data_IF_649874462225
#
_entry.id   IF_649874462225
#
_cell.length_a   1.000
_cell.length_b   1.000
_cell.length_c   1.000
_cell.angle_alpha   90.00
_cell.angle_beta   90.00
_cell.angle_gamma   90.00
#
_symmetry.space_group_name_H-M   'P 1'
#
loop_
_entity.id
_entity.type
_entity.pdbx_description
1 polymer ?
#
# COMPACT_ATOMS: atom_id res chain seq x y z
N UNK A 1 -22.67 -8.86 -1.77
CA UNK A 1 -20.79 -9.15 -2.11
C UNK A 1 -21.12 -8.17 -3.20
N UNK A 2 -19.29 -7.47 -3.28
CA UNK A 2 -18.99 -6.51 -4.25
C UNK A 2 -18.32 -7.43 -5.57
N UNK A 3 -18.91 -7.27 -6.17
CA UNK A 3 -18.06 -8.33 -7.73
C UNK A 3 -17.16 -7.55 -8.75
N UNK A 4 -17.45 -6.31 -8.75
CA UNK A 4 -16.49 -5.40 -9.34
C UNK A 4 -15.56 -5.42 -8.87
N UNK A 5 -14.16 -5.09 -10.03
CA UNK A 5 -13.04 -4.77 -9.64
C UNK A 5 -12.80 -3.84 -8.28
N UNK A 6 -12.08 -3.27 -7.46
CA UNK A 6 -12.09 -2.65 -6.40
C UNK A 6 -10.15 -1.98 -6.48
N UNK A 7 -9.40 -0.86 -6.46
CA UNK A 7 -8.42 -0.23 -6.23
C UNK A 7 -8.61 0.60 -4.96
N UNK A 8 -8.16 -0.26 -3.96
CA UNK A 8 -8.06 1.08 -2.89
C UNK A 8 -7.00 1.77 -2.54
N UNK A 9 -6.67 3.02 -2.73
CA UNK A 9 -5.61 3.44 -2.42
C UNK A 9 -5.74 4.65 -1.05
N UNK A 10 -4.60 4.22 -0.19
CA UNK A 10 -4.32 4.66 0.59
C UNK A 10 -2.72 5.93 0.94
N UNK A 11 -2.34 6.31 2.07
CA UNK A 11 -1.12 6.52 2.38
C UNK A 11 -0.74 5.78 3.86
N UNK A 12 0.33 6.35 4.42
CA UNK A 12 0.82 6.03 5.64
C UNK A 12 0.64 6.98 6.18
N UNK A 13 0.50 8.13 5.95
CA UNK A 13 0.18 9.54 6.78
C UNK A 13 -1.16 10.06 6.11
N UNK A 14 -2.05 8.98 6.14
CA UNK A 14 -3.60 9.74 5.33
C UNK A 14 -4.32 9.42 6.63
N UNK A 15 -5.33 10.67 6.97
CA UNK A 15 -5.90 10.22 7.78
C UNK A 15 -6.81 9.16 7.88
N UNK A 16 -7.41 8.74 6.62
CA UNK A 16 -8.71 8.16 6.21
C UNK A 16 -7.94 6.88 5.98
N UNK A 17 -6.50 6.32 6.51
CA UNK A 17 -6.19 4.87 6.05
C UNK A 17 -6.91 3.61 7.33
N UNK A 18 -7.31 4.37 8.76
CA UNK A 18 -8.06 3.53 8.77
C UNK A 18 -9.23 2.65 8.44
N UNK A 19 -10.10 3.80 7.40
CA UNK A 19 -11.47 3.25 7.13
C UNK A 19 -11.09 2.25 5.64
N UNK A 20 -9.90 3.02 4.96
CA UNK A 20 -9.39 2.09 3.92
C UNK A 20 -9.15 1.00 4.19
N UNK A 21 -7.93 0.70 4.63
CA UNK A 21 -7.72 -0.49 5.27
C UNK A 21 -8.95 -1.80 6.10
N UNK A 22 -9.93 -0.87 6.61
CA UNK A 22 -11.09 -1.89 7.24
C UNK A 22 -12.04 -2.40 6.33
N UNK A 23 -12.35 -1.57 5.20
CA UNK A 23 -12.59 -1.55 4.03
C UNK A 23 -12.18 -3.04 3.02
N UNK A 24 -11.17 -2.69 2.82
CA UNK A 24 -9.99 -3.63 2.10
C UNK A 24 -10.08 -4.98 3.32
N UNK A 25 -10.00 -5.27 4.44
CA UNK A 25 -9.88 -6.70 5.12
C UNK A 25 -10.97 -6.83 5.67
N UNK A 26 -12.12 -6.49 5.00
CA UNK A 26 -14.02 -6.64 5.62
C UNK A 26 -13.85 -7.24 3.97
N UNK A 27 -13.74 -6.70 3.05
CA UNK A 27 -14.57 -7.01 2.09
C UNK A 27 -13.73 -8.29 1.84
N UNK A 28 -12.70 -8.89 2.12
CA UNK A 28 -11.49 -9.71 1.54
C UNK A 28 -12.60 -11.14 2.56
N UNK A 29 -12.74 -10.66 3.87
CA UNK A 29 -13.07 -11.89 4.73
C UNK A 29 -14.41 -11.96 4.11
N UNK A 30 -15.19 -10.97 3.48
CA UNK A 30 -16.91 -11.62 2.76
C UNK A 30 -16.83 -11.93 1.66
N UNK A 31 -16.03 -11.72 1.04
CA UNK A 31 -15.99 -11.56 -0.34
C UNK A 31 -15.86 -13.40 -0.89
N UNK A 32 -16.42 -14.17 -2.50
CA UNK A 32 -15.81 -15.20 -2.76
C UNK A 32 -14.78 -15.18 -3.29
N UNK A 33 -13.87 -16.34 -3.41
CA UNK A 33 -12.49 -16.07 -4.19
C UNK A 33 -12.33 -15.62 -5.31
N UNK A 34 -13.14 -15.14 -6.16
CA UNK A 34 -13.49 -14.47 -7.68
C UNK A 34 -13.38 -13.07 -6.96
N UNK A 35 -13.95 -12.31 -6.63
CA UNK A 35 -14.15 -10.99 -6.02
C UNK A 35 -12.94 -10.80 -5.10
N UNK A 36 -12.29 -11.20 -4.58
CA UNK A 36 -11.54 -11.12 -3.44
C UNK A 36 -9.56 -11.48 -4.67
N UNK A 37 -10.00 -11.81 -5.81
CA UNK A 37 -8.88 -11.58 -6.63
C UNK A 37 -9.11 -10.37 -7.41
N UNK A 38 -10.09 -9.69 -7.34
CA UNK A 38 -9.79 -8.65 -8.24
C UNK A 38 -10.13 -6.96 -7.34
N UNK A 39 -9.66 -7.21 -5.85
CA UNK A 39 -9.73 -6.08 -5.07
C UNK A 39 -8.08 -5.81 -4.88
N UNK A 40 -7.48 -4.75 -5.26
CA UNK A 40 -5.93 -4.44 -5.14
C UNK A 40 -6.00 -3.17 -4.28
N UNK A 41 -4.95 -3.30 -3.68
CA UNK A 41 -4.53 -1.74 -2.50
C UNK A 41 -3.06 -1.57 -2.68
N UNK A 42 -3.08 -0.41 -2.80
CA UNK A 42 -1.90 0.74 -2.90
C UNK A 42 -1.63 1.11 -1.24
N UNK A 43 -0.78 1.25 -0.97
CA UNK A 43 -0.64 2.05 0.28
C UNK A 43 1.12 3.03 0.26
N UNK A 44 0.97 4.08 -0.21
CA UNK A 44 2.33 4.95 -0.35
C UNK A 44 2.68 5.67 1.00
N UNK A 45 3.46 6.34 0.82
CA UNK A 45 4.34 7.22 2.27
C UNK A 45 3.54 8.26 2.56
N UNK A 46 1.93 8.73 1.75
CA UNK A 46 1.69 10.12 1.35
C UNK A 46 0.36 10.38 2.57
N UNK A 47 0.27 12.13 2.69
CA UNK A 47 -0.48 12.23 3.16
C UNK A 47 -1.93 11.58 2.65
N UNK A 48 -3.28 12.94 2.85
CA UNK A 48 -4.25 12.66 2.51
C UNK A 48 -4.76 13.41 0.55
N UNK A 49 -4.08 14.12 0.60
CA UNK A 49 -3.94 15.19 -0.73
C UNK A 49 -2.86 13.99 -1.69
N UNK A 50 -1.77 13.73 -0.66
CA UNK A 50 -0.60 13.27 -2.03
C UNK A 50 -1.40 11.26 -2.27
N UNK A 51 -2.66 10.57 -1.62
CA UNK A 51 -3.24 9.85 -2.11
C UNK A 51 -4.04 10.10 -3.79
N UNK A 52 -4.13 11.14 -4.21
CA UNK A 52 -4.19 11.83 -5.50
C UNK A 52 -3.03 12.87 -6.37
N UNK A 53 -2.19 13.15 -5.50
CA UNK A 53 -0.77 13.93 -5.87
C UNK A 53 0.20 13.32 -5.41
N UNK A 54 0.51 12.26 -5.42
CA UNK A 54 1.93 12.46 -4.74
C UNK A 54 3.20 13.19 -4.62
N UNK A 55 3.72 13.30 -3.30
CA UNK A 55 4.82 14.03 -3.32
C UNK A 55 5.78 12.93 -2.79
N UNK A 56 7.08 13.77 -2.30
CA UNK A 56 8.25 12.65 -2.25
C UNK A 56 8.64 13.47 -0.72
N UNK A 57 7.78 14.10 0.00
CA UNK A 57 7.77 14.30 1.35
C UNK A 57 6.59 14.74 2.09
N UNK A 58 6.44 14.10 3.33
CA UNK A 58 5.16 14.70 4.20
C UNK A 58 5.92 15.20 5.60
N UNK A 59 5.52 16.40 6.18
CA UNK A 59 6.42 16.86 7.47
C UNK A 59 7.56 16.73 7.85
N UNK A 60 8.06 16.70 6.82
CA UNK A 60 9.66 16.72 7.38
C UNK A 60 10.32 15.55 6.62
N UNK A 61 9.68 14.60 6.72
CA UNK A 61 10.00 12.68 6.56
C UNK A 61 10.16 12.60 4.46
N UNK A 62 11.50 12.72 3.91
CA UNK A 62 11.79 12.97 2.85
C UNK A 62 11.52 11.67 2.64
N UNK A 63 10.99 10.85 1.58
CA UNK A 63 10.39 9.57 1.10
C UNK A 63 11.46 9.27 -0.41
N UNK A 64 11.86 10.24 -1.20
CA UNK A 64 12.24 10.72 -2.44
C UNK A 64 12.07 10.54 -4.26
N UNK A 65 12.15 10.30 -4.64
CA UNK A 65 11.60 10.04 -6.18
C UNK A 65 10.71 9.26 -6.21
N UNK A 66 11.06 7.80 -6.05
CA UNK A 66 10.41 6.60 -6.01
C UNK A 66 9.60 6.82 -5.11
N UNK A 67 9.07 7.98 -4.21
CA UNK A 67 7.23 8.18 -3.87
C UNK A 67 6.55 8.32 -4.69
N UNK A 68 7.19 9.06 -5.98
CA UNK A 68 6.15 9.35 -7.10
C UNK A 68 5.53 8.84 -7.82
N UNK A 69 4.20 8.53 -7.72
CA UNK A 69 3.69 7.57 -8.76
C UNK A 69 2.71 9.05 -9.34
N UNK A 70 2.56 8.87 -10.65
CA UNK A 70 1.46 9.59 -11.70
C UNK A 70 -0.03 8.64 -11.15
N UNK A 71 -0.16 9.11 -10.55
CA UNK A 71 -2.37 8.35 -9.64
C UNK A 71 -2.87 8.70 -10.97
N UNK A 72 -2.98 9.60 -11.58
CA UNK A 72 -3.89 9.95 -12.77
C UNK A 72 -3.83 9.01 -14.29
N UNK A 73 -2.53 8.76 -14.26
CA UNK A 73 -2.05 8.06 -15.47
C UNK A 73 -2.55 6.17 -14.66
N UNK A 74 -2.18 6.23 -13.75
CA UNK A 74 -2.71 4.92 -13.13
C UNK A 74 -4.10 4.75 -13.37
N UNK A 75 -4.83 5.37 -12.58
CA UNK A 75 -6.72 5.65 -12.68
C UNK A 75 -6.94 5.25 -13.91
N UNK A 76 -6.27 5.97 -15.13
CA UNK A 76 -6.62 6.27 -16.33
C UNK A 76 -6.24 4.60 -17.08
N UNK A 77 -5.17 3.73 -16.94
CA UNK A 77 -4.99 2.57 -16.72
C UNK A 77 -5.98 1.77 -15.86
N UNK A 78 -5.91 1.75 -14.94
CA UNK A 78 -6.96 0.92 -14.09
C UNK A 78 -8.31 1.02 -14.99
N UNK A 79 -9.29 1.66 -15.20
CA UNK A 79 -10.22 2.12 -15.83
C UNK A 79 -10.10 1.14 -17.24
N UNK A 80 -9.35 1.39 -18.42
CA UNK A 80 -9.09 0.58 -19.23
C UNK A 80 -8.61 -0.51 -19.31
N UNK A 81 -8.08 -1.25 -17.94
CA UNK A 81 -8.35 -2.58 -17.75
C UNK A 81 -9.37 -3.09 -17.61
N UNK A 82 -9.83 -2.51 -16.59
CA UNK A 82 -11.20 -3.14 -15.94
C UNK A 82 -12.71 -2.72 -16.11
N UNK A 83 -12.71 -1.61 -17.69
CA UNK A 83 -13.70 -1.56 -18.26
C UNK A 83 -13.75 -1.36 -19.44
N UNK A 84 -12.53 -1.71 -20.20
CA UNK A 84 -12.19 -1.73 -21.99
C UNK A 84 -11.46 -3.41 -22.04
N UNK A 85 -10.67 -3.07 -23.01
CA UNK A 85 -10.08 -4.27 -23.42
C UNK A 85 -8.74 -3.84 -23.09
N UNK A 86 -8.04 -2.80 -22.22
CA UNK A 86 -6.46 -2.73 -22.31
C UNK A 86 -5.82 -3.58 -20.91
N UNK A 87 -4.62 -3.62 -20.99
CA UNK A 87 -3.74 -4.84 -20.64
C UNK A 87 -3.84 -3.62 -18.60
N UNK A 88 -3.39 -5.32 -18.00
CA UNK A 88 -3.20 -4.59 -16.29
C UNK A 88 -2.47 -3.73 -16.19
N UNK A 89 -2.57 -2.96 -15.62
CA UNK A 89 -1.47 -1.42 -15.39
C UNK A 89 -0.01 -2.28 -14.94
N UNK A 90 1.27 -1.94 -15.33
CA UNK A 90 2.46 -2.58 -15.11
C UNK A 90 2.92 -2.25 -13.12
N UNK A 91 2.33 -1.46 -12.81
CA UNK A 91 2.56 -0.80 -11.54
C UNK A 91 2.13 -1.91 -10.77
N UNK A 92 1.11 -2.30 -11.04
CA UNK A 92 0.01 -3.68 -10.61
C UNK A 92 0.78 -4.75 -10.03
N UNK A 93 1.81 -4.91 -9.65
CA UNK A 93 2.79 -6.59 -10.16
C UNK A 93 1.40 -7.33 -9.21
N UNK A 94 1.60 -7.20 -8.10
CA UNK A 94 0.55 -8.07 -7.28
C UNK A 94 -0.72 -7.40 -6.46
N UNK A 95 -1.50 -8.15 -5.42
CA UNK A 95 -2.68 -7.36 -5.66
C UNK A 95 -2.37 -6.30 -4.29
N UNK A 96 -1.13 -6.30 -3.33
CA UNK A 96 -0.70 -5.63 -2.53
C UNK A 96 0.32 -4.73 -3.47
N UNK A 97 0.62 -3.06 -3.14
CA UNK A 97 1.47 -2.63 -3.63
C UNK A 97 1.94 -1.38 -2.33
N UNK A 98 2.92 -1.31 -1.35
CA UNK A 98 3.04 -0.75 -0.47
C UNK A 98 4.58 -0.12 -0.56
N UNK A 99 4.86 1.25 0.34
CA UNK A 99 5.75 2.07 -0.31
C UNK A 99 6.72 1.74 1.46
N UNK A 100 7.99 0.92 1.40
CA UNK A 100 8.25 0.78 2.14
C UNK A 100 9.34 2.09 2.66
N UNK A 101 9.49 2.56 3.90
CA UNK A 101 10.85 3.65 3.91
C UNK A 101 11.85 2.99 4.12
N UNK A 102 13.18 4.17 4.27
CA UNK A 102 14.35 3.77 4.59
C UNK A 102 14.30 3.71 6.38
N UNK A 103 15.20 2.67 7.14
CA UNK A 103 15.02 2.26 8.30
C UNK A 103 15.22 3.75 8.99
N UNK A 104 14.51 4.22 10.04
CA UNK A 104 14.42 5.61 10.97
C UNK A 104 13.80 6.03 10.05
N UNK A 105 12.84 5.55 9.23
CA UNK A 105 12.31 6.99 8.44
C UNK A 105 13.36 8.14 7.73
N UNK A 106 14.49 8.09 7.42
CA UNK A 106 15.58 8.54 7.49
C UNK A 106 16.29 8.42 6.16
N UNK A 107 16.11 9.47 4.96
CA UNK A 107 16.68 9.25 3.60
C UNK A 107 15.97 9.26 2.99
N UNK A 108 15.80 9.41 1.62
CA UNK A 108 15.31 9.83 0.48
C UNK A 108 15.63 8.36 0.01
N UNK A 109 15.27 7.32 0.17
CA UNK A 109 15.62 6.17 -0.50
C UNK A 109 14.49 5.05 -0.34
N UNK A 110 13.58 5.39 0.45
CA UNK A 110 12.48 3.97 0.54
C UNK A 110 12.08 3.19 -1.19
N UNK A 111 11.60 2.33 -1.08
CA UNK A 111 10.97 1.49 -2.27
C UNK A 111 9.46 0.84 -2.27
N UNK A 112 9.23 0.69 -3.63
CA UNK A 112 7.86 -0.01 -3.43
C UNK A 112 8.34 -1.41 -3.24
N UNK A 113 7.44 -1.95 -2.30
CA UNK A 113 6.98 -3.81 -2.41
C UNK A 113 5.69 -4.21 -2.84
N UNK A 114 5.48 -5.15 -3.33
CA UNK A 114 4.44 -5.78 -3.50
C UNK A 114 4.82 -7.09 -2.72
N UNK A 115 3.08 -7.38 -2.33
CA UNK A 115 2.72 -8.72 -1.97
C UNK A 115 1.49 -9.54 -2.61
N UNK A 116 0.88 -11.24 -2.54
CA UNK A 116 -0.24 -11.25 -2.54
C UNK A 116 -1.40 -10.87 -1.70
N UNK A 117 -0.80 -11.14 -0.68
CA UNK A 117 -1.76 -10.50 1.24
C UNK A 117 -0.85 -10.40 2.27
N UNK A 118 -1.33 -9.99 3.05
CA UNK A 118 -0.47 -9.75 4.28
C UNK A 118 -0.44 -10.74 4.94
N UNK A 119 -0.71 -11.65 4.74
CA UNK A 119 -0.10 -12.95 5.41
C UNK A 119 1.84 -13.35 5.16
N UNK A 120 2.36 -12.99 3.75
CA UNK A 120 3.14 -12.85 3.08
C UNK A 120 3.76 -11.78 3.61
N UNK A 121 3.86 -10.46 3.96
CA UNK A 121 4.25 -9.61 4.39
C UNK A 121 5.27 -10.13 5.26
N UNK A 122 6.48 -10.70 5.41
CA UNK A 122 7.54 -10.87 6.41
C UNK A 122 8.63 -9.13 6.61
N UNK A 123 7.82 -8.63 7.91
CA UNK A 123 8.73 -7.68 8.36
C UNK A 123 9.88 -8.97 9.08
N UNK A 124 11.51 -7.95 8.78
CA UNK A 124 12.55 -8.98 9.19
C UNK A 124 12.36 -8.38 10.13
N UNK A 125 12.10 -9.47 11.42
CA UNK A 125 12.18 -9.13 13.01
C UNK A 125 13.58 -8.49 13.19
N UNK A 126 14.16 -7.08 13.31
CA UNK A 126 15.58 -6.60 13.74
C UNK A 126 15.28 -6.95 14.78
N UNK A 127 16.83 -7.93 14.86
CA UNK A 127 17.20 -8.65 16.37
C UNK A 127 17.34 -7.23 17.05
N UNK A 128 16.61 -7.23 18.34
CA UNK A 128 16.85 -6.68 19.24
C UNK A 128 15.84 -6.73 19.92
N UNK A 129 14.35 -7.15 20.34
CA UNK A 129 13.49 -7.28 21.24
C UNK A 129 14.00 -8.56 22.38
N UNK A 130 14.93 -8.86 22.63
CA UNK A 130 15.47 -9.86 23.83
C UNK A 130 16.54 -9.87 24.30
N UNK A 131 16.54 -8.47 24.88
CA UNK A 131 17.27 -8.41 26.11
C UNK A 131 16.11 -7.04 27.15
N UNK A 132 15.07 -7.35 27.81
CA UNK A 132 14.34 -6.97 28.91
C UNK A 132 13.52 -7.67 30.04
N UNK A 133 13.75 -9.13 29.80
CA UNK A 133 13.33 -9.97 31.01
C UNK A 133 14.21 -10.78 31.92
N UNK A 134 15.20 -9.99 31.68
CA UNK A 134 16.33 -10.50 32.72
C UNK A 134 16.70 -9.39 33.90
N UNK A 135 15.97 -8.95 34.62
CA UNK A 135 16.85 -8.37 35.88
C UNK A 135 15.25 -7.63 36.82
N UNK A 136 14.94 -8.76 37.49
CA UNK A 136 14.20 -8.88 38.67
C UNK A 136 13.98 -9.51 39.61
N UNK A 137 15.39 -10.18 40.15
CA UNK A 137 15.57 -10.44 41.03
C UNK A 137 15.55 -9.54 42.61
#
# INVERSE_FOLDING_TARGET
EIALPILTITGQYDGDELGALTYYRDHLANASPQARAKHFLIIGPWDHAGTRTPRDEVGGVKFGPGAIVDLNDLHRQWYDWTMKSGPKPAFLKNQIAYYLLAPGNSGANGEWKYADDFQTLSIPRTANQTASSARAR
#
